data_IF_439377138505
#
_entry.id   IF_439377138505
#
_cell.length_a   1.000
_cell.length_b   1.000
_cell.length_c   1.000
_cell.angle_alpha   90.00
_cell.angle_beta   90.00
_cell.angle_gamma   90.00
#
_symmetry.space_group_name_H-M   'P 1'
#
loop_
_entity.id
_entity.type
_entity.pdbx_description
1 polymer ?
#
# COMPACT_ATOMS: atom_id res chain seq x y z
N UNK A 1 -17.76 -8.54 5.99
CA UNK A 1 -17.14 -7.32 5.78
C UNK A 1 -16.24 -8.12 6.71
N UNK A 2 -15.23 -8.99 6.38
CA UNK A 2 -14.20 -9.06 6.97
C UNK A 2 -12.94 -9.15 6.83
N UNK A 3 -11.46 -8.66 7.77
CA UNK A 3 -10.23 -8.87 7.55
C UNK A 3 -9.78 -10.43 7.83
N UNK A 4 -9.42 -11.04 6.43
CA UNK A 4 -8.65 -11.87 6.73
C UNK A 4 -7.49 -12.20 6.11
N UNK A 5 -7.00 -13.34 7.01
CA UNK A 5 -5.39 -13.78 6.34
C UNK A 5 -5.22 -15.07 5.16
N UNK A 6 -4.78 -14.41 3.99
CA UNK A 6 -4.44 -15.36 3.06
C UNK A 6 -2.57 -15.74 2.73
N UNK A 7 -2.61 -16.94 2.57
CA UNK A 7 -1.30 -17.29 2.31
C UNK A 7 -0.95 -17.07 0.90
N UNK A 8 0.07 -16.65 0.65
CA UNK A 8 0.85 -16.38 -0.99
C UNK A 8 1.33 -15.07 -0.93
N UNK A 9 0.92 -14.72 -2.39
CA UNK A 9 1.43 -13.32 -3.20
C UNK A 9 0.01 -12.99 -3.14
N UNK A 10 0.36 -11.36 -2.43
CA UNK A 10 -0.76 -10.62 -2.49
C UNK A 10 -1.54 -10.26 -4.28
N UNK A 11 -0.32 -10.33 -5.04
CA UNK A 11 -0.75 -10.33 -6.20
C UNK A 11 -1.55 -11.39 -6.75
N UNK A 12 -1.58 -12.58 -6.18
CA UNK A 12 -2.77 -13.64 -6.52
C UNK A 12 -4.21 -13.41 -6.59
N UNK A 13 -4.42 -11.77 -5.49
CA UNK A 13 -5.70 -11.93 -4.94
C UNK A 13 -6.43 -11.80 -6.44
N UNK A 14 -8.03 -11.52 -5.80
CA UNK A 14 -9.11 -10.98 -6.93
C UNK A 14 -9.80 -9.99 -6.62
N UNK A 15 -8.83 -9.10 -5.65
CA UNK A 15 -9.34 -7.93 -5.15
C UNK A 15 -9.74 -7.15 -6.27
N UNK A 16 -10.17 -6.19 -6.13
CA UNK A 16 -10.43 -4.90 -6.55
C UNK A 16 -9.48 -4.05 -6.56
N UNK A 17 -8.83 -3.83 -5.67
CA UNK A 17 -7.55 -3.11 -5.41
C UNK A 17 -6.19 -3.46 -4.66
N UNK A 18 -5.50 -3.40 -4.96
CA UNK A 18 -4.46 -3.82 -4.10
C UNK A 18 -3.57 -2.52 -3.11
N UNK A 19 -3.13 -2.56 -2.44
CA UNK A 19 -2.53 -1.33 -1.18
C UNK A 19 -0.86 -1.64 -1.10
N UNK A 20 -0.14 -0.88 -1.23
CA UNK A 20 1.64 -1.67 -0.56
C UNK A 20 1.78 0.02 -0.04
N UNK A 21 2.75 0.27 0.78
CA UNK A 21 3.24 1.28 1.44
C UNK A 21 4.24 1.60 0.73
N UNK A 22 4.34 3.18 0.14
CA UNK A 22 5.62 4.10 -0.64
C UNK A 22 6.66 4.73 -0.04
N UNK A 23 7.51 4.98 -0.36
CA UNK A 23 7.91 6.37 0.01
C UNK A 23 8.34 7.34 -0.83
N UNK A 24 8.51 8.75 -0.71
CA UNK A 24 8.29 9.86 -0.95
C UNK A 24 9.58 9.73 -2.00
N UNK A 25 10.84 9.37 -2.10
CA UNK A 25 11.73 9.34 -2.52
C UNK A 25 12.03 8.71 -4.04
N UNK A 26 10.69 8.24 -4.86
CA UNK A 26 10.18 7.83 -6.14
C UNK A 26 11.23 6.37 -6.07
N UNK A 27 10.95 5.68 -4.90
CA UNK A 27 12.31 4.47 -5.09
C UNK A 27 11.20 3.22 -4.97
N UNK A 28 11.40 2.72 -5.64
CA UNK A 28 10.58 0.79 -5.48
C UNK A 28 11.41 -0.07 -5.63
N UNK A 29 12.44 0.33 -4.98
CA UNK A 29 13.75 -1.07 -5.01
C UNK A 29 13.52 -2.49 -3.78
N UNK A 30 12.53 -2.58 -3.14
CA UNK A 30 12.61 -3.74 -2.70
C UNK A 30 11.06 -4.29 -2.23
N UNK A 31 11.20 -5.18 -1.76
CA UNK A 31 9.60 -6.01 -1.62
C UNK A 31 8.34 -5.75 -2.14
N UNK A 32 7.16 -5.67 -2.25
CA UNK A 32 5.88 -5.39 -2.64
C UNK A 32 6.32 -4.28 -3.74
N UNK A 33 6.96 -3.36 -3.65
CA UNK A 33 7.24 -1.92 -4.48
C UNK A 33 7.70 -2.56 -5.57
N UNK A 34 8.96 -3.35 -5.28
CA UNK A 34 9.84 -3.79 -6.52
C UNK A 34 8.84 -4.60 -7.46
N UNK A 35 8.11 -5.26 -6.90
CA UNK A 35 7.12 -6.29 -7.42
C UNK A 35 6.49 -5.51 -8.64
N UNK A 36 5.56 -4.12 -7.67
CA UNK A 36 4.30 -3.46 -8.49
C UNK A 36 5.40 -2.88 -9.59
N UNK A 37 7.10 -2.29 -8.93
CA UNK A 37 7.55 -1.60 -10.40
C UNK A 37 7.48 -2.50 -11.40
N UNK A 38 7.77 -4.21 -11.52
CA UNK A 38 8.21 -4.86 -12.65
C UNK A 38 6.95 -5.16 -13.32
N UNK A 39 5.91 -5.58 -12.50
CA UNK A 39 4.49 -6.25 -12.83
C UNK A 39 3.52 -5.03 -13.72
N UNK A 40 4.03 -3.60 -13.46
CA UNK A 40 2.69 -2.49 -13.70
C UNK A 40 4.23 -1.11 -14.18
N UNK A 41 4.85 -0.84 -15.02
CA UNK A 41 5.77 -0.48 -14.79
C UNK A 41 4.88 1.07 -14.88
N UNK A 42 3.45 1.13 -15.67
CA UNK A 42 2.81 2.47 -15.64
C UNK A 42 2.67 3.24 -14.09
N UNK A 43 2.42 2.11 -13.32
CA UNK A 43 2.37 2.36 -11.57
C UNK A 43 3.79 3.34 -11.39
N UNK A 44 4.81 2.39 -11.54
CA UNK A 44 5.84 2.83 -10.91
C UNK A 44 6.19 4.74 -11.86
N UNK A 45 5.63 4.80 -13.25
CA UNK A 45 5.99 5.47 -13.66
C UNK A 45 5.18 7.14 -13.56
N UNK A 46 4.03 7.13 -12.54
CA UNK A 46 3.16 7.66 -12.39
C UNK A 46 3.68 8.51 -11.02
N UNK A 47 3.53 7.16 -10.49
CA UNK A 47 4.57 7.13 -8.64
C UNK A 47 5.93 8.61 -8.73
N UNK A 48 6.73 8.04 -9.62
CA UNK A 48 7.60 8.23 -9.78
C UNK A 48 7.80 10.33 -9.97
N UNK A 49 6.85 10.56 -10.91
CA UNK A 49 6.64 11.94 -11.48
C UNK A 49 5.91 12.60 -10.49
N UNK A 50 4.83 11.49 -9.58
CA UNK A 50 4.36 12.32 -8.39
C UNK A 50 5.28 12.92 -7.54
N UNK A 51 6.40 11.86 -7.02
CA UNK A 51 7.52 12.48 -6.25
C UNK A 51 8.46 13.37 -6.88
N UNK A 52 8.55 13.48 -8.19
CA UNK A 52 9.72 14.65 -8.97
C UNK A 52 9.00 15.92 -8.60
N UNK A 53 7.30 15.97 -8.92
CA UNK A 53 6.73 17.04 -8.48
C UNK A 53 7.07 17.43 -7.19
N UNK A 54 6.99 16.79 -6.36
CA UNK A 54 7.11 16.97 -5.08
C UNK A 54 9.22 17.38 -4.43
N UNK A 55 9.82 17.22 -5.44
CA UNK A 55 11.09 17.12 -4.80
C UNK A 55 11.52 17.87 -3.95
N UNK A 56 10.86 18.86 -3.84
CA UNK A 56 11.39 20.65 -2.65
C UNK A 56 10.83 20.29 -1.47
N UNK A 57 9.91 19.36 -0.88
CA UNK A 57 9.36 19.01 -0.20
C UNK A 57 8.86 17.97 -0.17
N UNK A 58 9.17 16.94 0.28
CA UNK A 58 9.15 15.32 -0.41
C UNK A 58 7.71 14.77 0.76
N UNK A 59 8.02 14.99 2.24
CA UNK A 59 6.97 14.83 2.87
C UNK A 59 5.68 15.56 2.78
N UNK A 60 5.13 16.63 2.03
CA UNK A 60 4.22 16.98 1.75
C UNK A 60 2.92 15.61 1.00
N UNK A 61 3.85 14.60 0.64
CA UNK A 61 3.17 13.70 -0.08
C UNK A 61 2.93 12.38 1.07
N UNK A 62 3.47 12.60 2.25
CA UNK A 62 2.83 12.07 3.41
C UNK A 62 1.28 11.85 3.57
N UNK A 63 0.59 10.72 3.49
CA UNK A 63 -0.77 10.61 3.89
C UNK A 63 -1.59 10.45 2.64
N UNK A 64 -1.15 10.34 1.68
CA UNK A 64 -1.67 10.24 0.14
C UNK A 64 -2.11 8.97 -0.05
N UNK A 65 -2.85 8.84 -0.45
CA UNK A 65 -3.30 7.40 -1.35
C UNK A 65 -3.24 7.62 -3.02
N UNK A 66 -2.26 7.14 -3.81
CA UNK A 66 -2.43 7.51 -5.36
C UNK A 66 -2.80 6.31 -5.99
N UNK A 67 -4.32 6.50 -6.39
CA UNK A 67 -4.99 5.19 -7.04
C UNK A 67 -4.42 5.15 -8.26
N UNK A 68 -3.86 4.05 -9.11
CA UNK A 68 -3.61 3.99 -10.56
C UNK A 68 -4.05 2.87 -10.81
N UNK A 69 -5.32 3.12 -12.16
CA UNK A 69 -5.70 1.82 -12.79
C UNK A 69 -5.00 0.94 -13.62
N UNK A 70 -4.84 -0.07 -13.71
CA UNK A 70 -4.24 -1.40 -14.33
C UNK A 70 -4.71 -2.00 -14.79
N UNK A 71 -4.02 -1.94 -16.28
CA UNK A 71 -4.78 -2.87 -17.62
C UNK A 71 -4.11 -3.81 -18.08
N UNK A 72 -4.74 -5.29 -18.24
CA UNK A 72 -3.43 -6.63 -18.78
C UNK A 72 -4.53 -7.66 -18.43
N UNK A 73 -5.45 -7.88 -17.45
CA UNK A 73 -6.06 -9.06 -17.04
C UNK A 73 -7.74 -8.73 -17.36
N UNK A 74 -8.10 -9.95 -16.51
CA UNK A 74 -9.98 -10.32 -16.90
C UNK A 74 -10.37 -9.23 -16.33
N UNK A 75 -9.98 -8.71 -15.03
CA UNK A 75 -10.76 -7.76 -14.67
C UNK A 75 -9.60 -6.48 -14.38
N UNK A 76 -10.56 -5.16 -14.15
CA UNK A 76 -10.46 -4.23 -13.68
C UNK A 76 -9.16 -4.36 -12.38
N UNK A 77 -8.10 -3.90 -12.56
CA UNK A 77 -7.02 -3.68 -11.12
C UNK A 77 -6.79 -2.10 -10.68
N UNK A 78 -7.05 -1.97 -9.40
CA UNK A 78 -6.72 -0.85 -9.35
C UNK A 78 -5.12 -0.85 -8.43
N UNK A 79 -3.96 -0.19 -8.22
CA UNK A 79 -2.77 -0.28 -7.20
C UNK A 79 -2.97 1.52 -6.37
N UNK A 80 -2.90 0.82 -5.33
CA UNK A 80 -2.89 1.89 -4.52
C UNK A 80 -1.75 2.25 -3.81
N UNK A 81 -0.90 3.39 -4.47
CA UNK A 81 0.69 3.29 -3.68
C UNK A 81 0.08 4.64 -2.53
N UNK A 82 0.24 3.63 -1.12
CA UNK A 82 0.33 4.69 0.25
C UNK A 82 1.26 5.54 0.63
N UNK A 83 1.08 6.46 0.68
CA UNK A 83 2.73 7.58 1.21
C UNK A 83 2.88 7.30 2.58
N UNK A 84 3.11 6.40 3.15
CA UNK A 84 3.20 6.15 4.63
C UNK A 84 4.26 6.03 5.28
N UNK A 85 5.60 6.77 4.48
CA UNK A 85 6.87 7.19 4.82
C UNK A 85 7.44 8.09 3.88
N UNK A 86 8.18 8.69 4.89
CA UNK A 86 9.30 9.73 3.65
C UNK A 86 10.36 9.36 3.23
N UNK A 87 11.25 8.94 4.21
CA UNK A 87 12.49 8.34 3.56
C UNK A 87 12.65 7.03 3.79
N UNK A 88 13.40 5.87 3.32
CA UNK A 88 13.86 4.29 3.38
C UNK A 88 15.08 4.12 4.03
N UNK A 89 15.36 2.71 4.46
CA UNK A 89 16.86 2.63 4.77
C UNK A 89 16.66 1.19 4.82
N UNK A 90 17.83 0.88 5.44
CA UNK A 90 17.49 -1.09 5.74
C UNK A 90 18.55 -1.08 6.80
N UNK A 91 18.80 -0.10 7.97
CA UNK A 91 19.12 -0.06 9.52
C UNK A 91 18.64 -0.41 10.55
N UNK A 92 17.19 -0.90 9.81
CA UNK A 92 16.21 -1.15 11.06
C UNK A 92 15.42 0.07 11.84
N UNK A 93 15.60 1.18 11.59
CA UNK A 93 14.81 2.19 12.26
C UNK A 93 13.52 1.87 11.44
N UNK A 94 12.65 2.65 12.39
CA UNK A 94 11.29 3.24 12.05
C UNK A 94 11.24 4.59 10.92
N UNK A 95 10.82 3.80 9.46
CA UNK A 95 10.34 5.00 8.21
C UNK A 95 9.16 5.09 8.46
N UNK A 96 8.67 4.28 8.61
CA UNK A 96 6.68 4.80 8.53
C UNK A 96 6.52 5.38 9.37
N UNK A 97 5.64 6.55 8.78
CA UNK A 97 4.38 7.75 9.92
C UNK A 97 3.29 6.83 9.68
N UNK A 98 2.83 6.19 11.02
CA UNK A 98 1.73 5.58 11.27
C UNK A 98 0.40 6.53 10.93
N UNK A 99 0.58 7.59 11.44
CA UNK A 99 -0.49 7.90 11.40
C UNK A 99 -0.41 8.70 9.96
N UNK A 100 0.19 8.56 8.75
CA UNK A 100 0.31 9.02 7.23
C UNK A 100 -0.39 7.41 6.75
N UNK A 101 0.34 6.52 7.09
CA UNK A 101 -0.28 4.84 6.40
C UNK A 101 -1.58 5.13 6.64
N UNK A 102 -2.40 5.45 7.71
CA UNK A 102 -3.61 5.33 8.25
C UNK A 102 -4.56 6.73 7.99
N UNK A 103 -3.62 7.54 7.30
CA UNK A 103 -4.90 8.83 6.07
C UNK A 103 -4.50 8.15 4.95
N UNK A 104 -3.86 7.52 4.30
CA UNK A 104 -4.08 6.93 3.07
C UNK A 104 -4.81 5.76 3.08
N UNK A 105 -5.22 4.85 4.39
CA UNK A 105 -5.67 3.68 4.38
C UNK A 105 -6.75 4.20 4.39
N UNK A 106 -7.38 5.40 5.39
CA UNK A 106 -8.35 6.17 4.82
C UNK A 106 -9.06 6.04 3.56
N UNK A 107 -8.52 6.61 3.37
CA UNK A 107 -9.32 7.29 1.66
C UNK A 107 -9.09 6.19 0.94
N UNK A 108 -8.19 5.36 0.79
CA UNK A 108 -8.67 3.94 0.29
C UNK A 108 -10.18 3.21 0.39
N UNK A 109 -9.96 3.38 2.07
CA UNK A 109 -11.27 2.61 2.42
C UNK A 109 -12.64 3.69 1.86
N UNK A 110 -12.47 4.53 1.97
CA UNK A 110 -13.79 5.18 1.66
C UNK A 110 -14.32 4.69 -0.32
N UNK A 111 -12.93 4.86 -1.01
CA UNK A 111 -13.14 4.58 -1.87
C UNK A 111 -13.48 3.20 -2.82
N UNK A 112 -12.95 2.57 -1.18
CA UNK A 112 -13.53 0.84 -1.68
C UNK A 112 -15.05 0.55 -1.04
N UNK A 113 -15.78 1.69 -0.48
CA UNK A 113 -17.28 1.84 -0.19
C UNK A 113 -18.34 2.38 -1.06
N UNK A 114 -17.56 3.14 -1.67
CA UNK A 114 -18.27 4.27 -3.02
C UNK A 114 -18.69 3.01 -3.69
N UNK A 115 -16.99 2.63 -4.29
CA UNK A 115 -17.12 1.54 -5.80
C UNK A 115 -17.57 -0.10 -5.35
N UNK A 116 -17.13 -0.12 -3.75
CA UNK A 116 -18.09 -1.76 -3.20
C UNK A 116 -16.78 -2.73 -3.71
N UNK A 117 -15.67 -1.64 -3.53
CA UNK A 117 -14.31 -3.11 -4.05
C UNK A 117 -13.55 -3.95 -2.77
N UNK A 118 -13.20 -4.51 -2.72
CA UNK A 118 -12.89 -5.76 -2.40
C UNK A 118 -11.05 -5.45 -2.26
N UNK A 119 -11.02 -5.41 -0.82
CA UNK A 119 -9.13 -4.56 -0.97
C UNK A 119 -8.27 -5.35 -0.38
N UNK A 120 -7.18 -5.67 -1.01
CA UNK A 120 -5.67 -6.84 -0.30
C UNK A 120 -4.69 -6.01 -0.32
N UNK A 121 -4.21 -6.40 0.63
CA UNK A 121 -2.41 -5.68 1.35
C UNK A 121 -1.30 -6.61 1.62
N UNK A 122 -0.54 -6.06 1.90
CA UNK A 122 1.00 -7.27 2.69
C UNK A 122 0.58 -7.24 3.83
N UNK A 123 0.05 -8.34 4.52
CA UNK A 123 0.59 -8.67 5.73
C UNK A 123 1.35 -7.91 6.37
N UNK A 124 1.45 -7.28 7.88
CA UNK A 124 2.52 -6.20 7.98
C UNK A 124 2.99 -5.23 7.23
N UNK A 125 1.63 -4.84 6.21
CA UNK A 125 2.44 -3.22 5.74
C UNK A 125 2.88 -2.52 6.80
N UNK A 126 3.70 -2.04 6.08
CA UNK A 126 4.58 -0.87 6.73
C UNK A 126 5.35 -0.81 7.64
N UNK A 127 5.69 -2.47 8.47
CA UNK A 127 6.08 -2.74 9.59
C UNK A 127 7.44 -3.25 9.24
N UNK A 128 7.54 -4.43 7.91
CA UNK A 128 8.78 -4.90 7.78
C UNK A 128 10.24 -3.91 7.87
N UNK A 129 9.89 -3.25 6.45
CA UNK A 129 10.99 -2.54 6.00
C UNK A 129 10.96 -1.03 6.63
N UNK A 130 9.68 -0.84 6.96
CA UNK A 130 8.95 0.68 7.53
C UNK A 130 9.23 0.56 8.84
N UNK A 131 9.56 -0.80 9.81
CA UNK A 131 9.74 -0.93 10.86
C UNK A 131 8.39 -0.47 11.71
N UNK A 132 7.45 0.22 11.36
CA UNK A 132 6.06 0.17 12.42
C UNK A 132 5.59 -1.30 13.29
N UNK A 133 5.20 -0.91 14.21
CA UNK A 133 4.81 -1.52 15.08
C UNK A 133 3.28 -2.52 13.95
N UNK A 134 3.15 -4.06 14.16
CA UNK A 134 2.20 -4.46 13.71
C UNK A 134 1.08 -4.65 14.37
N UNK A 135 1.04 -4.70 15.52
CA UNK A 135 -0.69 -4.81 16.61
C UNK A 135 -1.23 -3.12 16.09
N UNK A 136 -0.55 -2.39 15.87
CA UNK A 136 -0.61 -0.95 16.26
C UNK A 136 -1.39 -0.74 14.56
N UNK A 137 -0.67 -1.17 13.55
CA UNK A 137 -1.02 -1.31 12.30
C UNK A 137 -2.43 -1.74 11.91
N UNK A 138 -2.50 -3.30 12.69
CA UNK A 138 -3.58 -4.37 12.44
C UNK A 138 -4.59 -3.58 13.23
N UNK A 139 -4.79 -2.64 13.96
CA UNK A 139 -5.76 -2.44 15.13
C UNK A 139 -6.28 -1.38 13.57
N UNK A 140 -4.99 -0.62 13.16
CA UNK A 140 -5.49 0.29 12.31
C UNK A 140 -6.73 0.00 11.29
N UNK A 141 -6.45 -1.34 10.34
CA UNK A 141 -6.76 -1.53 9.33
C UNK A 141 -8.21 -2.02 9.73
N UNK A 142 -8.29 -2.69 11.03
CA UNK A 142 -9.26 -3.59 11.77
C UNK A 142 -10.81 -2.08 11.91
N UNK A 143 -10.03 -0.97 12.76
CA UNK A 143 -11.19 -0.09 12.29
C UNK A 143 -11.38 0.88 11.09
N UNK A 144 -10.41 0.66 9.76
CA UNK A 144 -10.57 1.70 9.03
C UNK A 144 -11.11 0.84 8.15
N UNK A 145 -11.34 -0.14 7.87
CA UNK A 145 -11.84 -1.01 6.82
C UNK A 145 -12.56 -2.27 7.32
N UNK A 146 -13.76 -1.62 8.59
CA UNK A 146 -14.75 -2.85 9.36
C UNK A 146 -15.71 -2.80 8.43
N UNK A 147 -16.38 -2.31 7.84
CA UNK A 147 -17.66 -2.77 6.48
C UNK A 147 -16.94 -2.81 5.26
N UNK A 148 -15.70 -3.39 4.95
CA UNK A 148 -15.13 -3.34 3.59
C UNK A 148 -14.34 -4.82 3.92
N UNK A 149 -14.56 -5.68 2.87
CA UNK A 149 -13.66 -7.03 3.02
C UNK A 149 -11.92 -6.64 2.77
N UNK A 150 -11.13 -7.32 3.48
CA UNK A 150 -9.79 -7.22 3.02
C UNK A 150 -9.47 -8.08 3.08
N UNK A 151 -8.67 -8.66 2.25
CA UNK A 151 -7.71 -9.55 2.64
C UNK A 151 -6.26 -9.56 3.09
N UNK A 152 -5.28 -9.56 3.73
CA UNK A 152 -4.13 -9.60 4.43
C UNK A 152 -2.88 -10.88 3.71
N UNK A 153 -2.34 -10.56 2.93
CA UNK A 153 -1.32 -12.08 2.16
C UNK A 153 -0.35 -11.75 2.57
N UNK A 154 0.04 -12.67 3.20
CA UNK A 154 1.08 -12.92 3.72
C UNK A 154 1.84 -14.62 3.50
N UNK A 155 3.30 -14.06 3.06
CA UNK A 155 3.94 -15.38 2.01
C UNK A 155 4.44 -16.44 2.91
N UNK A 156 4.68 -17.18 2.68
CA UNK A 156 4.59 -18.72 3.29
C UNK A 156 5.77 -18.82 4.06
N UNK A 157 5.80 -18.26 5.37
CA UNK A 157 7.11 -18.46 6.59
C UNK A 157 7.50 -16.99 6.78
N UNK A 158 6.46 -16.60 6.64
CA UNK A 158 6.75 -15.09 6.72
C UNK A 158 5.64 -14.43 7.63
#
# INVERSE_FOLDING_TARGET
MAVIIKEGNVFDSDADIICHQVNCQGVMGSGVAKEVRERFPNVYEQYRELCELHKNYTAGLLGMAQIVPVYGGRKQLYIANCFGQDKYGYNGAQYTSVGALMEALIYVAEQARQFSWKVAMPYKIGCVRGGADWETVKKIIDVTFKDVDVELWRLEGK
#
